data_IF_920703609965
#
_entry.id   IF_920703609965
#
_cell.length_a   1.000
_cell.length_b   1.000
_cell.length_c   1.000
_cell.angle_alpha   90.00
_cell.angle_beta   90.00
_cell.angle_gamma   90.00
#
_symmetry.space_group_name_H-M   'P 1'
#
loop_
_entity.id
_entity.type
_entity.pdbx_description
1 polymer ?
#
# COMPACT_ATOMS: atom_id res chain seq x y z
N UNK A 1 -17.74 -26.01 43.18
CA UNK A 1 -16.64 -25.88 42.63
C UNK A 1 -16.11 -25.96 41.30
N UNK A 2 -16.10 -27.18 41.02
CA UNK A 2 -15.76 -27.33 39.55
C UNK A 2 -16.93 -26.99 38.42
N UNK A 3 -18.37 -26.53 38.75
CA UNK A 3 -19.09 -26.01 37.92
C UNK A 3 -18.37 -24.44 37.88
N UNK A 4 -18.18 -23.60 39.10
CA UNK A 4 -17.92 -22.19 38.38
C UNK A 4 -16.25 -22.20 37.70
N UNK A 5 -15.49 -23.11 38.28
CA UNK A 5 -14.23 -23.13 37.26
C UNK A 5 -14.47 -23.38 35.81
N UNK A 6 -15.72 -24.08 35.50
CA UNK A 6 -15.66 -24.24 34.08
C UNK A 6 -16.35 -22.78 33.57
N UNK A 7 -17.19 -22.48 34.47
CA UNK A 7 -17.64 -21.51 33.88
C UNK A 7 -16.69 -19.88 33.51
N UNK A 8 -16.01 -19.81 34.37
CA UNK A 8 -14.54 -19.57 34.21
C UNK A 8 -13.75 -19.16 33.20
N UNK A 9 -13.32 -20.74 32.61
CA UNK A 9 -12.56 -21.22 31.56
C UNK A 9 -13.75 -20.77 30.49
N UNK A 10 -14.72 -21.45 30.29
CA UNK A 10 -15.54 -20.75 29.19
C UNK A 10 -16.12 -19.26 28.68
N UNK A 11 -15.88 -17.74 30.24
CA UNK A 11 -15.71 -17.11 29.71
C UNK A 11 -14.86 -16.74 29.04
N UNK A 12 -13.64 -17.20 29.64
CA UNK A 12 -12.38 -16.87 29.18
C UNK A 12 -11.46 -17.29 27.61
N UNK A 13 -12.29 -18.27 27.44
CA UNK A 13 -12.10 -18.63 25.84
C UNK A 13 -13.31 -17.62 24.52
N UNK A 14 -14.39 -17.21 25.15
CA UNK A 14 -14.91 -16.62 24.65
C UNK A 14 -14.90 -15.24 24.27
N UNK A 15 -14.03 -14.85 25.42
CA UNK A 15 -13.02 -13.55 25.41
C UNK A 15 -11.79 -13.57 24.64
N UNK A 16 -11.19 -14.74 24.35
CA UNK A 16 -10.15 -14.79 23.47
C UNK A 16 -10.42 -14.79 22.06
N UNK A 17 -11.85 -15.71 21.42
CA UNK A 17 -11.95 -15.78 20.54
C UNK A 17 -12.74 -14.11 19.78
N UNK A 18 -13.22 -13.78 21.16
CA UNK A 18 -13.51 -12.42 21.03
C UNK A 18 -12.50 -11.57 20.33
N UNK A 19 -11.88 -10.98 21.32
CA UNK A 19 -10.06 -10.35 20.56
C UNK A 19 -9.52 -11.04 19.07
N UNK A 20 -9.71 -12.39 19.46
CA UNK A 20 -9.24 -12.68 17.99
C UNK A 20 -9.71 -12.19 16.68
N UNK A 21 -11.34 -12.40 17.08
CA UNK A 21 -12.19 -11.91 16.09
C UNK A 21 -12.02 -10.33 15.62
N UNK A 22 -11.89 -9.64 16.38
CA UNK A 22 -11.40 -8.22 16.77
C UNK A 22 -10.56 -7.96 15.79
N UNK A 23 -8.86 -8.52 16.27
CA UNK A 23 -7.87 -8.51 15.32
C UNK A 23 -7.80 -8.52 14.11
N UNK A 24 -8.39 -9.78 13.31
CA UNK A 24 -8.70 -10.43 12.19
C UNK A 24 -9.29 -8.98 11.46
N UNK A 25 -10.63 -8.81 11.64
CA UNK A 25 -11.55 -7.60 11.45
C UNK A 25 -10.80 -6.37 11.33
N UNK A 26 -10.24 -5.54 12.10
CA UNK A 26 -9.16 -4.92 11.97
C UNK A 26 -8.18 -4.77 10.70
N UNK A 27 -7.37 -5.81 11.09
CA UNK A 27 -6.41 -5.92 9.85
C UNK A 27 -6.99 -6.32 8.79
N UNK A 28 -8.34 -6.65 8.22
CA UNK A 28 -8.94 -6.97 7.25
C UNK A 28 -9.60 -5.60 6.67
N UNK A 29 -9.71 -4.67 7.54
CA UNK A 29 -10.54 -3.15 6.63
C UNK A 29 -9.19 -2.52 7.10
N UNK A 30 -8.60 -2.64 7.62
CA UNK A 30 -7.42 -1.41 7.30
C UNK A 30 -5.79 -1.99 7.17
N UNK A 31 -5.96 -3.53 6.03
CA UNK A 31 -5.04 -3.62 5.22
C UNK A 31 -4.33 -2.48 4.63
N UNK A 32 -5.10 -2.06 3.51
CA UNK A 32 -4.36 -1.40 2.80
C UNK A 32 -3.62 -0.45 3.26
N UNK A 33 -3.70 0.16 4.74
CA UNK A 33 -3.43 1.50 4.94
C UNK A 33 -1.98 0.90 5.54
N UNK A 34 -1.68 -0.23 6.25
CA UNK A 34 -1.02 -1.11 6.41
C UNK A 34 0.45 -1.51 5.66
N UNK A 35 0.02 -2.07 4.75
CA UNK A 35 0.71 -2.63 3.56
C UNK A 35 1.06 -1.06 2.78
N UNK A 36 0.25 -0.39 2.05
CA UNK A 36 0.38 0.66 1.34
C UNK A 36 0.92 1.87 1.96
N UNK A 37 1.70 2.54 2.01
CA UNK A 37 1.90 3.58 2.59
C UNK A 37 2.91 4.84 1.43
N UNK A 38 1.76 5.29 0.84
CA UNK A 38 1.96 6.08 -0.37
C UNK A 38 2.60 7.27 0.37
N UNK A 39 3.29 8.26 -0.09
CA UNK A 39 3.56 9.68 -0.01
C UNK A 39 2.64 10.25 -1.23
N UNK A 40 1.42 10.93 -0.94
CA UNK A 40 0.34 11.75 -2.56
C UNK A 40 0.86 12.82 -2.53
N UNK A 41 1.65 13.00 -3.82
CA UNK A 41 1.75 14.15 -4.27
C UNK A 41 0.98 15.05 -4.88
N UNK A 42 1.17 16.29 -4.50
CA UNK A 42 -0.07 17.26 -5.58
C UNK A 42 0.38 17.39 -6.64
N UNK A 43 -0.87 17.49 -7.74
CA UNK A 43 -1.23 17.31 -8.77
C UNK A 43 -0.18 18.64 -9.68
N UNK A 44 0.14 19.02 -9.19
CA UNK A 44 0.75 20.50 -9.24
C UNK A 44 2.42 20.29 -9.16
N UNK A 45 2.57 18.85 -8.40
CA UNK A 45 4.27 18.51 -7.72
C UNK A 45 5.25 18.60 -9.83
N UNK A 46 6.22 19.01 -8.91
CA UNK A 46 6.95 19.02 -10.69
C UNK A 46 8.44 18.00 -9.93
N UNK A 47 8.68 16.82 -10.67
CA UNK A 47 9.90 16.29 -10.26
C UNK A 47 11.20 16.79 -10.68
N UNK A 48 12.18 16.74 -9.46
CA UNK A 48 13.73 17.29 -10.14
C UNK A 48 14.51 16.02 -9.87
N UNK A 49 14.97 15.40 -11.19
CA UNK A 49 16.28 14.20 -11.52
C UNK A 49 17.58 15.31 -12.42
N UNK A 50 17.95 14.67 -11.84
CA UNK A 50 19.62 15.04 -12.69
C UNK A 50 19.72 14.70 -14.16
N UNK A 51 18.84 14.02 -14.73
CA UNK A 51 18.85 13.47 -15.72
C UNK A 51 17.50 14.01 -16.89
N UNK A 52 17.94 14.15 -18.06
CA UNK A 52 16.72 14.39 -19.05
C UNK A 52 15.31 13.17 -18.51
N UNK A 53 13.79 14.00 -18.31
CA UNK A 53 12.84 12.70 -18.45
C UNK A 53 11.60 13.87 -18.66
N UNK A 54 10.95 12.68 -19.43
CA UNK A 54 9.13 12.83 -19.14
C UNK A 54 8.19 12.77 -18.22
N UNK A 55 7.60 13.75 -17.80
CA UNK A 55 6.39 13.17 -17.20
C UNK A 55 4.72 12.62 -18.30
N UNK A 56 4.93 11.27 -17.73
CA UNK A 56 3.09 10.76 -18.00
C UNK A 56 2.35 10.59 -17.58
N UNK A 57 1.18 10.99 -17.95
CA UNK A 57 0.02 10.52 -17.27
C UNK A 57 -1.05 9.38 -18.13
N UNK A 58 -1.38 8.20 -17.66
CA UNK A 58 -1.65 7.27 -18.03
C UNK A 58 -3.30 7.14 -17.55
N UNK A 59 -4.40 7.26 -18.41
CA UNK A 59 -5.58 7.14 -17.72
C UNK A 59 -5.73 5.19 -17.51
N UNK A 60 -6.32 4.44 -16.99
CA UNK A 60 -6.80 3.18 -15.89
C UNK A 60 -8.29 3.19 -16.64
N UNK A 61 -8.46 1.78 -17.12
CA UNK A 61 -9.52 1.73 -17.27
C UNK A 61 -11.32 2.13 -16.61
N UNK A 62 -10.17 1.81 -14.92
CA UNK A 62 -11.17 2.05 -13.69
C UNK A 62 -11.69 3.46 -13.44
N UNK A 63 -11.17 4.34 -14.76
CA UNK A 63 -10.58 5.81 -14.43
C UNK A 63 -9.71 6.89 -13.63
N UNK A 64 -8.58 5.51 -13.12
CA UNK A 64 -7.46 6.19 -12.39
C UNK A 64 -6.67 6.70 -13.22
N UNK A 65 -6.08 7.50 -13.08
CA UNK A 65 -4.51 8.61 -13.44
C UNK A 65 -3.07 7.97 -12.75
N UNK A 66 -2.15 7.25 -13.71
CA UNK A 66 -1.62 6.49 -13.33
C UNK A 66 -0.53 7.76 -13.77
N UNK A 67 0.74 8.60 -12.78
CA UNK A 67 1.60 9.45 -12.77
C UNK A 67 2.95 8.29 -13.32
N UNK A 68 3.62 8.50 -14.51
CA UNK A 68 4.59 7.87 -14.30
C UNK A 68 5.80 8.60 -15.48
N UNK A 69 7.09 8.38 -15.37
CA UNK A 69 8.32 9.32 -15.31
C UNK A 69 9.21 8.11 -16.61
N UNK A 70 9.50 8.86 -17.74
CA UNK A 70 10.26 8.05 -18.93
C UNK A 70 11.69 9.14 -19.00
N UNK A 71 12.40 8.24 -18.71
CA UNK A 71 13.92 8.64 -19.43
C UNK A 71 14.26 8.13 -20.52
N UNK A 72 14.58 8.78 -21.30
CA UNK A 72 15.07 8.23 -22.87
C UNK A 72 16.31 8.20 -22.49
N UNK A 73 17.26 7.07 -23.43
CA UNK A 73 18.29 7.62 -24.16
C UNK A 73 18.47 7.37 -25.15
N UNK A 74 19.90 8.47 -25.94
CA UNK A 74 19.96 8.48 -27.27
C UNK A 74 19.56 7.17 -28.11
N UNK A 75 20.25 6.37 -27.67
CA UNK A 75 20.50 5.04 -28.14
C UNK A 75 19.76 4.03 -27.30
N UNK A 76 18.63 3.31 -27.55
CA UNK A 76 18.40 2.22 -26.38
C UNK A 76 17.63 1.27 -27.14
N UNK A 77 18.46 0.29 -26.34
CA UNK A 77 18.67 -1.38 -27.02
C UNK A 77 17.48 -2.26 -26.59
N UNK A 78 16.82 -1.38 -25.76
CA UNK A 78 15.56 -2.16 -25.21
C UNK A 78 14.66 -0.58 -23.94
N UNK A 79 13.71 -1.41 -23.29
CA UNK A 79 12.75 -0.41 -22.73
C UNK A 79 12.80 -1.47 -20.69
N UNK A 80 13.39 -0.94 -20.31
CA UNK A 80 13.05 -1.49 -18.65
C UNK A 80 11.88 -0.20 -17.83
N UNK A 81 10.83 -1.72 -17.62
CA UNK A 81 9.53 -1.16 -16.71
C UNK A 81 9.58 -1.21 -15.73
N UNK A 82 10.03 0.05 -14.56
CA UNK A 82 10.22 -0.10 -13.82
C UNK A 82 8.95 0.12 -12.55
N UNK A 83 8.38 -0.52 -11.04
CA UNK A 83 7.27 -0.66 -10.32
C UNK A 83 8.15 -0.12 -9.25
N UNK A 84 8.00 0.79 -8.47
CA UNK A 84 8.31 1.24 -7.24
C UNK A 84 7.84 0.70 -6.05
N UNK A 85 8.40 0.42 -4.81
CA UNK A 85 7.62 -0.26 -4.13
C UNK A 85 6.38 0.19 -3.30
N UNK A 86 5.64 -0.39 -1.68
CA UNK A 86 4.83 0.05 -1.81
C UNK A 86 5.07 1.23 -0.77
N UNK A 87 5.58 2.07 -0.39
CA UNK A 87 5.75 3.04 0.53
C UNK A 87 6.93 4.28 -0.30
N UNK A 88 6.47 5.36 -0.39
CA UNK A 88 6.83 6.46 -0.60
C UNK A 88 6.26 6.96 -1.87
N UNK A 89 6.81 7.82 -2.71
CA UNK A 89 6.62 8.37 -4.16
C UNK A 89 7.77 7.86 -4.90
N UNK A 90 7.92 8.40 -6.19
CA UNK A 90 9.08 8.38 -7.53
C UNK A 90 9.77 9.07 -6.79
N UNK A 91 10.04 9.97 -6.25
CA UNK A 91 11.00 10.90 -5.48
C UNK A 91 12.29 9.66 -5.02
N UNK A 92 11.78 8.46 -4.66
CA UNK A 92 12.69 8.22 -3.53
C UNK A 92 13.21 7.20 -3.74
N UNK A 93 12.81 6.48 -5.57
CA UNK A 93 13.17 5.12 -6.01
C UNK A 93 14.17 5.48 -7.51
#
# INVERSE_FOLDING_TARGET
MAQREKIKVKKVVIGLIGLYAVICGSLYFFQENIIFRPTVLSQNHIYKFSHPFQEVFLKAEDGAIINAVLFKNENPKGVILYFHGNVGDLNRW
#
